data_IF_060951158393
#
_entry.id   IF_060951158393
#
_cell.length_a   1.000
_cell.length_b   1.000
_cell.length_c   1.000
_cell.angle_alpha   90.00
_cell.angle_beta   90.00
_cell.angle_gamma   90.00
#
_symmetry.space_group_name_H-M   'P 1'
#
loop_
_entity.id
_entity.type
_entity.pdbx_description
1 polymer ?
#
# COMPACT_ATOMS: atom_id res chain seq x y z
N UNK A 1 -30.17 14.31 30.02
CA UNK A 1 -29.53 14.95 28.92
C UNK A 1 -29.09 13.85 28.07
N UNK A 2 -29.86 13.43 27.09
CA UNK A 2 -29.22 12.31 26.02
C UNK A 2 -27.71 12.49 25.43
N UNK A 3 -26.93 11.26 25.23
CA UNK A 3 -25.84 11.98 24.07
C UNK A 3 -26.42 11.39 23.29
N UNK A 4 -26.49 12.09 21.96
CA UNK A 4 -26.19 11.34 20.89
C UNK A 4 -25.31 10.79 20.21
N UNK A 5 -25.65 9.15 20.01
CA UNK A 5 -24.46 8.43 19.66
C UNK A 5 -24.93 8.73 18.15
N UNK A 6 -23.12 9.50 17.40
CA UNK A 6 -23.16 10.03 16.25
C UNK A 6 -23.02 8.57 15.66
N UNK A 7 -23.73 8.02 14.43
CA UNK A 7 -24.31 6.60 14.17
C UNK A 7 -22.76 7.22 12.55
N UNK A 8 -21.61 7.06 12.65
CA UNK A 8 -21.03 6.81 11.88
C UNK A 8 -21.27 6.02 10.33
N UNK A 9 -21.55 6.66 9.69
CA UNK A 9 -22.06 6.14 8.28
C UNK A 9 -21.12 5.18 8.10
N UNK A 10 -20.87 4.25 7.94
CA UNK A 10 -20.03 3.02 7.10
C UNK A 10 -19.72 3.33 5.71
N UNK A 11 -18.76 3.91 5.35
CA UNK A 11 -18.45 4.28 4.31
C UNK A 11 -18.70 2.63 3.22
N UNK A 12 -19.95 3.65 1.97
CA UNK A 12 -19.95 2.15 1.30
C UNK A 12 -18.71 1.82 0.33
N UNK A 13 -18.12 0.92 0.62
CA UNK A 13 -17.19 -0.08 0.01
C UNK A 13 -17.34 -0.31 -1.49
N UNK A 14 -16.54 -0.31 -2.18
CA UNK A 14 -16.85 -0.64 -3.56
C UNK A 14 -16.34 -2.11 -3.96
N UNK A 15 -16.83 -2.89 -4.08
CA UNK A 15 -16.98 -4.36 -4.58
C UNK A 15 -16.98 -4.26 -5.90
N UNK A 16 -15.88 -5.39 -6.05
CA UNK A 16 -15.46 -5.48 -7.84
C UNK A 16 -15.20 -7.08 -7.40
N UNK A 17 -15.39 -7.98 -8.63
CA UNK A 17 -15.27 -9.49 -8.86
C UNK A 17 -15.32 -10.05 -6.77
N UNK A 18 -15.36 -9.50 -5.74
CA UNK A 18 -15.69 -10.69 -4.72
C UNK A 18 -14.70 -9.76 -4.22
N UNK A 19 -13.99 -9.06 -4.39
CA UNK A 19 -12.84 -8.05 -3.57
C UNK A 19 -13.41 -6.76 -3.53
N UNK A 20 -13.45 -5.85 -1.58
CA UNK A 20 -13.82 -4.77 -1.36
C UNK A 20 -12.88 -3.89 -1.15
N UNK A 21 -12.62 -2.75 -2.43
CA UNK A 21 -11.99 -1.99 -2.72
C UNK A 21 -12.43 -0.83 -1.27
N UNK A 22 -11.11 -0.03 -0.81
CA UNK A 22 -10.94 1.39 -0.04
C UNK A 22 -11.42 2.39 -0.76
N UNK A 23 -11.02 2.24 -1.99
CA UNK A 23 -10.94 3.90 -2.49
C UNK A 23 -12.43 4.04 -4.24
N UNK A 24 -12.62 4.80 -4.55
CA UNK A 24 -13.46 5.44 -5.83
C UNK A 24 -12.39 4.90 -6.87
N UNK A 25 -10.76 5.78 -6.05
CA UNK A 25 -9.58 5.85 -7.52
C UNK A 25 -8.87 3.71 -7.65
N UNK A 26 -9.31 3.07 -6.31
CA UNK A 26 -8.91 2.20 -6.01
C UNK A 26 -9.87 1.61 -7.34
N UNK A 27 -11.55 1.57 -6.72
CA UNK A 27 -12.16 1.10 -7.52
C UNK A 27 -11.78 1.41 -9.27
N UNK A 28 -11.73 2.60 -9.60
CA UNK A 28 -11.40 2.57 -11.30
C UNK A 28 -10.07 2.43 -11.54
N UNK A 29 -8.98 2.10 -10.76
CA UNK A 29 -7.90 1.60 -11.50
C UNK A 29 -8.42 0.06 -11.57
N UNK A 30 -9.15 -0.84 -11.06
CA UNK A 30 -9.64 -2.26 -11.25
C UNK A 30 -10.24 -2.80 -12.16
N UNK A 31 -11.56 -1.24 -12.70
CA UNK A 31 -12.09 -1.67 -13.87
C UNK A 31 -11.46 -0.92 -14.88
N UNK A 32 -10.21 -0.54 -14.98
CA UNK A 32 -9.57 -0.11 -15.83
C UNK A 32 -8.63 -1.48 -16.37
N UNK A 33 -7.96 -2.21 -15.40
CA UNK A 33 -7.01 -3.03 -15.54
C UNK A 33 -8.02 -4.56 -16.06
N UNK A 34 -9.09 -4.43 -15.57
CA UNK A 34 -10.12 -5.47 -15.79
C UNK A 34 -10.37 -5.75 -17.68
N UNK A 35 -10.67 -4.26 -17.78
CA UNK A 35 -10.84 -4.20 -19.27
C UNK A 35 -9.52 -4.60 -20.21
N UNK A 36 -8.53 -4.12 -19.37
CA UNK A 36 -7.51 -4.41 -20.24
C UNK A 36 -6.81 -6.30 -20.76
N UNK A 37 -7.92 -7.28 -20.06
CA UNK A 37 -7.55 -8.59 -19.56
C UNK A 37 -5.97 -9.10 -19.32
N UNK A 38 -5.41 -8.00 -18.30
CA UNK A 38 -4.46 -7.94 -17.99
C UNK A 38 -4.32 -8.92 -16.27
N UNK A 39 -3.71 -10.29 -16.61
CA UNK A 39 -4.09 -10.80 -14.91
C UNK A 39 -3.04 -9.51 -14.10
N UNK A 40 -3.80 -9.33 -13.05
CA UNK A 40 -3.34 -9.08 -11.67
C UNK A 40 -4.08 -9.34 -10.35
N UNK A 41 -3.62 -9.24 -9.16
CA UNK A 41 -4.12 -8.93 -7.91
C UNK A 41 -4.40 -7.97 -6.89
N UNK A 42 -5.61 -7.86 -6.44
CA UNK A 42 -5.72 -6.86 -5.80
C UNK A 42 -5.50 -6.92 -4.26
N UNK A 43 -4.50 -6.39 -3.84
CA UNK A 43 -3.91 -6.80 -2.11
C UNK A 43 -3.70 -8.44 -1.67
N UNK A 44 -3.30 -9.16 -2.96
CA UNK A 44 -3.12 -10.49 -2.66
C UNK A 44 -1.42 -10.47 -2.25
N UNK A 45 -0.51 -9.58 -2.47
CA UNK A 45 0.75 -9.71 -1.81
C UNK A 45 1.20 -8.93 -0.68
N UNK A 46 1.81 -9.45 0.22
CA UNK A 46 2.27 -9.02 1.36
C UNK A 46 3.73 -8.60 1.27
N UNK A 47 5.00 -7.84 1.36
CA UNK A 47 6.06 -7.73 1.09
C UNK A 47 6.76 -7.54 2.71
N UNK A 48 7.01 -8.38 3.66
CA UNK A 48 8.06 -8.30 4.26
C UNK A 48 9.01 -7.18 4.28
N UNK A 49 9.38 -6.44 4.99
CA UNK A 49 10.24 -5.40 4.11
C UNK A 49 11.59 -4.96 5.32
N UNK A 50 11.17 -5.51 6.57
CA UNK A 50 11.91 -5.48 7.83
C UNK A 50 11.11 -6.90 9.09
N UNK A 51 11.77 -7.63 9.32
CA UNK A 51 11.93 -8.76 10.40
C UNK A 51 11.53 -7.63 11.87
N UNK A 52 10.92 -8.62 12.53
CA UNK A 52 10.22 -7.26 13.49
C UNK A 52 11.88 -7.93 14.53
N UNK A 53 12.08 -7.20 15.78
CA UNK A 53 13.55 -7.63 16.95
C UNK A 53 13.22 -6.72 18.05
N UNK A 54 14.17 -7.12 18.70
CA UNK A 54 14.43 -6.74 19.74
C UNK A 54 15.94 -5.96 20.29
N UNK A 55 15.61 -4.65 20.57
CA UNK A 55 16.78 -4.17 21.08
C UNK A 55 16.93 -3.44 22.88
N UNK A 56 17.79 -4.49 22.78
CA UNK A 56 18.48 -4.96 24.15
C UNK A 56 19.04 -4.32 25.01
N UNK A 57 19.48 -2.55 24.87
CA UNK A 57 19.91 -1.78 25.48
C UNK A 57 18.66 -1.00 26.55
N UNK A 58 18.89 -0.11 27.17
CA UNK A 58 18.13 0.68 27.52
C UNK A 58 17.31 1.72 26.52
N UNK A 59 16.06 1.22 26.37
CA UNK A 59 14.92 2.32 25.86
C UNK A 59 13.57 2.58 26.40
N UNK A 60 13.92 3.81 26.38
CA UNK A 60 12.09 4.91 27.39
C UNK A 60 11.74 5.68 26.19
N UNK A 61 10.19 5.65 26.00
CA UNK A 61 9.53 6.18 25.23
C UNK A 61 8.38 7.22 25.71
N UNK A 62 7.95 8.68 25.08
CA UNK A 62 7.18 9.13 25.95
C UNK A 62 5.48 8.34 25.90
N UNK A 63 5.52 8.96 26.97
CA UNK A 63 3.67 8.60 27.01
C UNK A 63 2.64 9.64 26.70
N UNK A 64 1.79 9.25 26.10
CA UNK A 64 1.06 10.58 25.95
C UNK A 64 0.45 10.79 27.14
N UNK A 65 0.17 12.25 27.22
CA UNK A 65 -0.79 12.75 28.51
C UNK A 65 -0.27 12.42 30.02
N UNK A 66 1.05 12.02 30.22
CA UNK A 66 1.53 11.71 31.30
C UNK A 66 3.26 12.30 31.65
N UNK A 67 3.67 12.52 32.20
CA UNK A 67 5.04 12.75 32.63
C UNK A 67 6.23 11.66 32.81
N UNK A 68 6.03 10.57 32.44
CA UNK A 68 6.54 9.65 33.10
C UNK A 68 7.08 8.60 31.34
N UNK A 69 8.34 8.25 31.47
CA UNK A 69 8.33 7.67 30.18
C UNK A 69 8.46 6.03 30.66
N UNK A 70 8.07 5.63 29.33
CA UNK A 70 7.50 4.00 29.08
C UNK A 70 8.92 3.38 28.92
N UNK A 71 8.80 2.09 29.41
CA UNK A 71 10.14 1.37 29.34
C UNK A 71 9.66 0.22 28.29
N UNK A 72 10.62 0.35 27.49
CA UNK A 72 10.92 -0.54 26.16
C UNK A 72 12.19 -1.15 25.86
N UNK A 73 12.54 -1.47 27.03
CA UNK A 73 13.74 -2.20 26.92
C UNK A 73 13.23 -3.76 26.47
N UNK A 74 14.15 -4.16 25.69
CA UNK A 74 13.59 -5.66 25.22
C UNK A 74 12.79 -5.69 24.87
N UNK A 75 12.29 -5.14 24.53
CA UNK A 75 10.86 -5.57 23.88
C UNK A 75 10.45 -5.50 22.63
N UNK A 76 9.69 -5.89 21.73
CA UNK A 76 9.93 -6.28 20.15
C UNK A 76 9.48 -5.24 19.72
N UNK A 77 10.48 -4.55 18.60
CA UNK A 77 9.54 -3.92 17.69
C UNK A 77 9.43 -4.43 16.62
N UNK A 78 8.47 -3.87 16.15
CA UNK A 78 7.40 -4.71 14.90
C UNK A 78 8.01 -4.24 13.73
N UNK A 79 8.14 -5.71 13.15
CA UNK A 79 8.72 -5.42 11.31
C UNK A 79 7.99 -4.41 10.56
N UNK A 80 8.25 -3.60 9.72
CA UNK A 80 7.59 -3.10 8.70
C UNK A 80 6.87 -4.33 7.55
N UNK A 81 5.84 -4.16 6.98
CA UNK A 81 5.19 -5.12 5.98
C UNK A 81 4.43 -3.84 5.31
N UNK A 82 4.29 -4.14 3.91
CA UNK A 82 3.59 -3.77 2.57
C UNK A 82 2.89 -4.41 1.94
N UNK A 83 1.45 -3.85 1.38
CA UNK A 83 1.03 -4.59 0.82
C UNK A 83 0.48 -3.41 -0.01
N UNK A 84 0.60 -3.37 -1.03
CA UNK A 84 0.43 -2.76 -2.51
C UNK A 84 -0.90 -2.72 -3.18
N UNK A 85 -2.00 -2.28 -3.66
CA UNK A 85 -3.03 -2.19 -4.10
C UNK A 85 -3.30 -3.30 -5.55
N UNK A 86 -2.33 -3.04 -6.02
CA UNK A 86 -2.56 -4.01 -7.34
C UNK A 86 -0.78 -4.63 -7.81
N UNK A 87 -0.81 -6.07 -8.16
CA UNK A 87 0.26 -6.67 -8.42
C UNK A 87 -0.09 -8.09 -9.53
N UNK A 88 1.23 -7.85 -10.59
CA UNK A 88 1.00 -8.67 -11.65
C UNK A 88 2.54 -9.21 -11.73
N UNK A 89 2.11 -10.71 -11.50
CA UNK A 89 3.47 -11.34 -11.92
C UNK A 89 4.26 -11.84 -13.29
N UNK A 90 2.53 -12.17 -13.78
CA UNK A 90 2.79 -12.42 -15.52
C UNK A 90 3.25 -11.04 -16.22
N UNK A 91 2.83 -10.01 -15.67
CA UNK A 91 3.57 -8.78 -16.61
C UNK A 91 4.38 -7.84 -15.61
N UNK A 92 4.82 -7.96 -14.21
CA UNK A 92 6.07 -7.56 -13.94
C UNK A 92 5.56 -6.40 -13.37
N UNK A 93 4.24 -5.58 -12.96
CA UNK A 93 3.87 -4.26 -12.88
C UNK A 93 3.15 -4.29 -10.97
N UNK A 94 3.44 -3.42 -10.24
CA UNK A 94 2.76 -3.23 -9.13
C UNK A 94 1.99 -1.64 -9.48
N UNK A 95 1.18 -1.70 -8.85
CA UNK A 95 0.15 -0.26 -8.88
C UNK A 95 -0.13 -0.08 -7.52
N UNK A 96 0.20 1.63 -6.73
CA UNK A 96 -0.26 1.64 -5.24
C UNK A 96 -1.25 3.40 -5.81
N UNK A 97 -2.30 2.94 -6.08
CA UNK A 97 -3.25 4.28 -5.82
C UNK A 97 -3.21 5.21 -4.54
N UNK A 98 -3.09 6.32 -5.15
CA UNK A 98 -2.87 7.29 -3.51
C UNK A 98 -3.80 8.64 -3.95
N UNK A 99 -4.90 8.35 -3.35
CA UNK A 99 -5.41 9.37 -3.37
C UNK A 99 -5.26 10.55 -2.30
N UNK A 100 -6.11 11.80 -2.69
CA UNK A 100 -5.31 13.00 -1.39
C UNK A 100 -5.61 12.12 0.06
N UNK A 101 -4.60 11.97 0.42
CA UNK A 101 -4.81 11.68 2.43
C UNK A 101 -3.99 12.23 2.84
N UNK A 102 -4.34 13.12 4.15
CA UNK A 102 -3.78 14.27 5.03
C UNK A 102 -2.86 13.09 6.17
N UNK A 103 -3.00 12.03 6.37
CA UNK A 103 -2.37 11.20 7.35
C UNK A 103 -1.49 10.21 6.70
N UNK A 104 -0.88 9.94 5.79
CA UNK A 104 -0.11 9.42 5.11
C UNK A 104 1.86 10.00 5.06
N UNK A 105 2.10 10.20 6.07
CA UNK A 105 3.50 10.51 6.25
C UNK A 105 4.43 9.69 6.05
N UNK A 106 3.97 8.42 6.75
CA UNK A 106 5.01 6.87 6.77
C UNK A 106 4.91 6.21 5.43
N UNK A 107 3.94 6.71 4.19
CA UNK A 107 4.11 6.14 3.17
C UNK A 107 5.88 6.28 1.91
N UNK A 108 6.11 7.55 2.08
CA UNK A 108 7.72 7.83 1.76
C UNK A 108 8.69 7.44 2.03
N UNK A 109 8.51 6.51 3.35
CA UNK A 109 9.55 6.18 3.78
C UNK A 109 9.40 4.67 3.49
N UNK A 110 8.14 4.26 3.81
CA UNK A 110 7.69 2.31 3.39
C UNK A 110 8.29 2.38 1.79
N UNK A 111 7.71 3.39 0.98
CA UNK A 111 7.90 3.40 -0.46
C UNK A 111 9.88 2.93 -0.59
N UNK A 112 10.19 3.88 0.19
CA UNK A 112 11.93 3.73 -0.29
C UNK A 112 12.46 2.42 -0.25
N UNK A 113 11.75 1.62 0.83
CA UNK A 113 12.34 0.12 1.64
C UNK A 113 11.44 -0.64 0.95
N UNK A 114 10.40 -0.29 -0.24
CA UNK A 114 10.43 -1.01 -0.56
C UNK A 114 10.79 -1.51 -2.07
N UNK A 115 11.29 -0.11 -2.40
CA UNK A 115 12.27 -0.16 -4.03
C UNK A 115 13.25 -1.12 -3.24
N UNK A 116 13.70 -0.76 -2.30
CA UNK A 116 15.50 -1.44 -1.66
C UNK A 116 14.83 -2.95 -1.51
N UNK A 117 13.67 -3.31 -1.54
CA UNK A 117 13.09 -4.78 -0.87
C UNK A 117 13.34 -5.65 -2.16
N UNK A 118 12.81 -4.82 -3.32
CA UNK A 118 12.52 -5.50 -4.95
C UNK A 118 14.02 -5.56 -4.71
N UNK A 119 14.93 -4.70 -5.49
CA UNK A 119 16.41 -4.86 -5.73
C UNK A 119 17.04 -5.86 -5.19
N UNK A 120 16.84 -5.83 -3.57
CA UNK A 120 17.57 -7.46 -2.79
C UNK A 120 17.20 -8.38 -3.36
N UNK A 121 15.68 -8.95 -3.60
CA UNK A 121 15.51 -9.85 -4.17
C UNK A 121 15.11 -9.84 -5.26
N UNK A 122 15.70 -9.36 -6.07
CA UNK A 122 15.90 -9.51 -7.12
C UNK A 122 14.47 -9.32 -8.63
N UNK A 123 13.91 -8.43 -8.05
CA UNK A 123 12.50 -8.01 -8.40
C UNK A 123 12.39 -6.64 -9.33
N UNK A 124 13.65 -6.13 -9.60
CA UNK A 124 14.03 -4.75 -10.09
C UNK A 124 13.25 -4.63 -11.73
N UNK A 125 13.06 -5.54 -11.94
CA UNK A 125 12.57 -5.64 -13.81
C UNK A 125 10.67 -5.27 -13.13
N UNK A 126 10.47 -5.11 -12.17
CA UNK A 126 8.95 -4.53 -12.06
C UNK A 126 8.70 -2.94 -12.61
N UNK A 127 7.62 -3.09 -13.35
CA UNK A 127 7.29 -1.49 -13.19
C UNK A 127 6.37 -1.02 -12.47
N UNK A 128 6.71 0.05 -11.88
CA UNK A 128 6.10 0.78 -10.70
C UNK A 128 5.12 2.12 -11.20
N UNK A 129 3.96 2.15 -10.24
CA UNK A 129 3.23 3.04 -10.80
C UNK A 129 2.89 3.95 -9.27
N UNK A 130 2.09 4.72 -9.02
CA UNK A 130 1.68 5.62 -7.97
C UNK A 130 0.57 6.54 -8.76
N UNK A 131 -0.02 6.50 -9.12
CA UNK A 131 -1.61 7.36 -10.15
C UNK A 131 -2.01 7.72 -8.65
N UNK A 132 -2.22 9.25 -8.57
CA UNK A 132 -3.13 9.49 -7.59
C UNK A 132 -4.72 10.30 -8.10
N UNK A 133 -4.77 10.36 -9.37
CA UNK A 133 -6.00 10.34 -10.05
C UNK A 133 -6.60 9.95 -11.26
N UNK A 134 -7.70 9.46 -11.79
CA UNK A 134 -8.03 8.64 -12.95
C UNK A 134 -7.23 9.35 -14.21
N UNK A 135 -7.10 10.37 -14.38
CA UNK A 135 -6.12 10.56 -15.35
C UNK A 135 -4.92 9.78 -15.95
N UNK A 136 -3.98 9.92 -14.24
CA UNK A 136 -2.99 9.21 -13.90
C UNK A 136 -2.61 7.32 -13.84
N UNK A 137 -3.98 7.03 -13.51
CA UNK A 137 -4.58 5.72 -13.54
C UNK A 137 -4.15 5.20 -15.36
N UNK A 138 -5.37 6.05 -15.98
CA UNK A 138 -5.27 5.84 -18.13
C UNK A 138 -3.88 6.02 -18.13
N UNK A 139 -3.38 6.54 -18.23
CA UNK A 139 -1.82 7.13 -18.46
C UNK A 139 -0.84 5.41 -18.01
N UNK A 140 -0.83 5.38 -16.78
CA UNK A 140 -0.69 4.01 -16.29
C UNK A 140 -0.76 2.77 -16.99
N UNK A 141 -2.07 2.57 -17.36
CA UNK A 141 -2.33 1.54 -18.42
C UNK A 141 -1.88 1.77 -19.43
N UNK A 142 -1.88 2.79 -20.02
CA UNK A 142 -1.15 2.99 -21.27
C UNK A 142 0.84 2.71 -21.31
N UNK A 143 0.99 3.08 -20.73
CA UNK A 143 2.30 2.80 -20.19
C UNK A 143 2.59 1.66 -20.24
N UNK A 144 2.01 0.82 -19.68
CA UNK A 144 2.04 -0.42 -19.10
C UNK A 144 1.48 -1.64 -20.41
N UNK A 145 0.65 -1.57 -21.18
CA UNK A 145 0.42 -2.16 -23.00
C UNK A 145 1.20 -1.48 -23.80
N UNK A 146 2.00 -0.30 -23.78
CA UNK A 146 3.38 -0.11 -24.34
C UNK A 146 4.63 -1.22 -24.48
N UNK A 147 4.54 -0.66 -23.07
CA UNK A 147 6.07 -1.94 -22.66
C UNK A 147 6.13 -3.20 -23.00
N UNK A 148 4.24 -3.78 -22.89
CA UNK A 148 4.03 -5.17 -23.27
C UNK A 148 4.22 -5.48 -24.61
N UNK A 149 3.69 -4.12 -25.55
CA UNK A 149 4.10 -4.16 -27.15
C UNK A 149 5.20 -4.37 -27.40
N UNK A 150 6.08 -3.61 -26.51
CA UNK A 150 7.53 -3.60 -27.13
C UNK A 150 8.89 -4.83 -26.89
N UNK A 151 8.17 -5.92 -26.04
CA UNK A 151 9.27 -6.84 -26.08
C UNK A 151 8.16 -7.99 -26.63
N UNK A 152 7.52 -8.01 -27.57
CA UNK A 152 6.83 -9.13 -28.17
C UNK A 152 7.81 -8.80 -29.85
#
# INVERSE_FOLDING_TARGET
MGKKVKNKAKAKGHKRGGDQLKSALEAYCYDRLRDTKLKFGYETEVFYLMDSFRYNSVYFKMTKGRDVMRDNTNKVVQGIKYTPDFVSHDHKFIIETKGYVHSQHTFPLRWKLFLRYLIDNQMDDYMLFIPKNRKQVDETIKIIQNELKGTE
#
